data_IF_561059658537
#
_entry.id   IF_561059658537
#
_cell.length_a   1.000
_cell.length_b   1.000
_cell.length_c   1.000
_cell.angle_alpha   90.00
_cell.angle_beta   90.00
_cell.angle_gamma   90.00
#
_symmetry.space_group_name_H-M   'P 1'
#
loop_
_entity.id
_entity.type
_entity.pdbx_description
1 polymer ?
#
# COMPACT_ATOMS: atom_id res chain seq x y z
N UNK A 1 -12.19 -9.67 -17.28
CA UNK A 1 -11.45 -9.95 -16.08
C UNK A 1 -11.30 -8.94 -15.21
N UNK A 2 -11.56 -9.07 -14.00
CA UNK A 2 -11.42 -8.12 -13.78
C UNK A 2 -9.60 -8.53 -13.16
N UNK A 3 -9.16 -6.93 -12.93
CA UNK A 3 -7.57 -6.68 -12.61
C UNK A 3 -7.48 -7.79 -11.21
N UNK A 4 -6.82 -7.92 -10.66
CA UNK A 4 -5.89 -8.19 -9.54
C UNK A 4 -5.15 -7.61 -8.81
N UNK A 5 -4.66 -7.01 -7.73
CA UNK A 5 -3.46 -6.66 -6.94
C UNK A 5 -3.27 -7.29 -5.70
N UNK A 6 -2.47 -7.93 -4.97
CA UNK A 6 -1.97 -8.19 -4.10
C UNK A 6 -0.74 -6.92 -3.14
N UNK A 7 -1.41 -7.09 -2.03
CA UNK A 7 -0.31 -5.89 -1.14
C UNK A 7 0.03 -6.51 0.68
N UNK A 8 0.44 -5.88 1.24
CA UNK A 8 0.89 -6.08 2.74
C UNK A 8 0.58 -5.10 3.40
N UNK A 9 -0.32 -5.31 4.28
CA UNK A 9 -0.18 -4.23 6.08
C UNK A 9 0.48 -4.69 6.54
N UNK A 10 1.25 -4.11 6.71
CA UNK A 10 2.91 -3.97 8.13
C UNK A 10 1.87 -3.76 8.96
N UNK A 11 1.71 -3.84 10.18
CA UNK A 11 1.63 -3.33 11.42
C UNK A 11 2.53 -3.24 12.65
N UNK A 12 2.26 -2.38 13.35
CA UNK A 12 2.78 -2.61 15.08
C UNK A 12 1.81 -1.90 16.27
N UNK A 13 2.49 -2.44 17.37
CA UNK A 13 2.16 -1.80 17.92
C UNK A 13 2.80 -0.67 18.95
N UNK A 14 2.49 0.72 19.25
CA UNK A 14 3.34 1.60 19.74
C UNK A 14 2.39 2.10 20.91
N UNK A 15 2.92 1.91 22.13
CA UNK A 15 2.26 2.45 23.26
C UNK A 15 1.00 1.48 23.33
N UNK A 16 0.46 0.50 23.04
CA UNK A 16 -0.65 -0.31 22.91
C UNK A 16 -1.53 0.57 21.61
N UNK A 17 -1.16 1.04 20.37
CA UNK A 17 -2.44 1.34 19.85
C UNK A 17 -1.37 0.96 18.68
N UNK A 18 -2.21 0.14 17.89
CA UNK A 18 -2.11 -0.62 16.22
C UNK A 18 -1.61 1.06 15.45
N UNK A 19 -0.67 0.84 14.75
CA UNK A 19 -0.41 1.77 13.66
C UNK A 19 -0.15 0.52 12.08
N UNK A 20 -0.48 1.16 11.28
CA UNK A 20 -0.50 0.39 9.61
C UNK A 20 0.57 1.43 9.08
N UNK A 21 1.24 0.78 8.18
CA UNK A 21 2.28 1.68 7.11
C UNK A 21 1.28 1.85 6.25
N UNK A 22 1.47 3.18 5.80
CA UNK A 22 0.97 3.53 4.36
C UNK A 22 1.70 4.24 3.53
N UNK A 23 1.63 4.02 2.41
CA UNK A 23 2.27 4.39 1.10
C UNK A 23 1.27 5.92 0.51
N UNK A 24 2.26 7.10 0.09
CA UNK A 24 1.44 8.06 -1.05
C UNK A 24 1.81 7.70 -1.91
N UNK A 25 0.94 7.73 -3.46
CA UNK A 25 1.30 7.68 -4.67
C UNK A 25 2.50 8.86 -4.78
N UNK A 26 3.69 8.28 -5.78
CA UNK A 26 4.48 9.51 -6.22
C UNK A 26 3.73 10.27 -7.57
N UNK A 27 4.49 10.67 -7.72
CA UNK A 27 4.41 11.48 -9.36
C UNK A 27 3.10 13.31 -9.13
N UNK A 28 3.17 13.79 -10.30
CA UNK A 28 2.72 15.13 -9.74
C UNK A 28 1.27 15.14 -9.47
N UNK A 29 0.27 14.13 -9.79
CA UNK A 29 -1.22 14.13 -9.77
C UNK A 29 -1.59 14.21 -8.31
N UNK A 30 -0.73 13.28 -7.44
CA UNK A 30 -1.08 12.93 -6.17
C UNK A 30 -0.39 13.55 -5.10
N UNK A 31 0.60 14.40 -5.62
CA UNK A 31 1.73 15.37 -4.86
C UNK A 31 1.15 16.58 -3.89
N UNK A 32 -0.36 16.87 -4.08
CA UNK A 32 -1.10 17.75 -3.10
C UNK A 32 -2.21 16.83 -2.39
N UNK A 33 -2.25 15.87 -2.55
CA UNK A 33 -3.84 15.12 -2.24
C UNK A 33 -3.15 14.31 -0.64
N UNK A 34 -3.76 14.09 0.11
CA UNK A 34 -3.58 13.40 1.18
C UNK A 34 -4.98 12.52 2.13
N UNK A 35 -6.32 13.27 2.60
CA UNK A 35 -7.24 12.31 2.68
C UNK A 35 -7.43 11.63 1.51
N UNK A 36 -7.96 10.27 1.72
CA UNK A 36 -8.32 8.94 0.80
C UNK A 36 -7.15 8.75 -0.39
N UNK A 37 -5.99 9.24 -0.26
CA UNK A 37 -5.00 9.62 -1.12
C UNK A 37 -3.95 8.30 -1.15
N UNK A 38 -3.61 7.54 0.30
CA UNK A 38 -2.79 6.69 0.66
C UNK A 38 -2.88 5.39 0.37
N UNK A 39 -1.95 4.29 -0.16
CA UNK A 39 -2.93 3.14 0.35
C UNK A 39 -1.74 2.21 0.65
N UNK A 40 -2.20 0.48 1.16
CA UNK A 40 -1.43 -0.01 1.52
C UNK A 40 -0.33 -0.16 0.23
N UNK A 41 0.91 -0.50 0.63
CA UNK A 41 1.90 -1.12 -0.63
C UNK A 41 1.27 -2.78 -1.45
N UNK A 42 0.76 -2.18 -2.50
CA UNK A 42 0.82 -3.66 -3.59
C UNK A 42 1.11 -2.92 -4.81
N UNK A 43 0.51 -4.22 -5.60
CA UNK A 43 0.57 -3.89 -7.22
C UNK A 43 -0.09 -5.10 -7.79
N UNK A 44 -0.25 -4.67 -9.26
CA UNK A 44 -1.07 -5.88 -10.10
C UNK A 44 -0.45 -7.01 -10.11
N UNK A 45 -1.00 -8.39 -10.16
CA UNK A 45 0.04 -9.33 -10.61
C UNK A 45 -0.72 -10.30 -11.40
N UNK A 46 0.31 -11.16 -12.36
CA UNK A 46 -0.65 -11.78 -13.59
C UNK A 46 -1.24 -13.09 -12.73
N UNK A 47 -2.16 -13.81 -13.28
CA UNK A 47 -2.84 -15.02 -13.29
C UNK A 47 -1.41 -16.00 -13.06
N UNK A 48 -1.59 -16.82 -12.54
CA UNK A 48 -0.39 -17.96 -12.40
C UNK A 48 0.25 -17.57 -11.09
N UNK A 49 0.67 -16.43 -10.73
CA UNK A 49 1.66 -16.00 -10.25
C UNK A 49 0.88 -16.11 -8.55
N UNK A 50 1.64 -16.76 -7.68
CA UNK A 50 1.16 -16.73 -6.25
C UNK A 50 1.38 -15.03 -5.88
N UNK A 51 0.10 -15.09 -5.33
CA UNK A 51 -0.61 -13.58 -4.63
C UNK A 51 0.19 -13.34 -3.48
N UNK A 52 0.50 -13.88 -2.41
CA UNK A 52 1.45 -13.55 -1.37
C UNK A 52 2.66 -13.43 -2.65
N UNK A 53 3.43 -14.24 -2.80
CA UNK A 53 4.55 -13.83 -3.52
C UNK A 53 4.37 -12.56 -4.29
N UNK A 54 3.71 -12.41 -4.81
CA UNK A 54 3.38 -10.96 -5.43
C UNK A 54 3.29 -9.95 -5.00
N UNK A 55 2.49 -9.87 -3.40
CA UNK A 55 2.52 -9.18 -2.40
C UNK A 55 3.80 -8.64 -1.60
N UNK A 56 4.26 -9.32 -1.42
CA UNK A 56 5.78 -9.22 -0.53
C UNK A 56 6.83 -8.50 -1.62
N UNK A 57 6.86 -8.52 -3.19
CA UNK A 57 7.50 -8.34 -4.40
C UNK A 57 7.14 -7.07 -4.37
N UNK A 58 5.90 -6.46 -4.51
CA UNK A 58 5.24 -5.02 -4.41
C UNK A 58 5.62 -4.44 -2.98
N UNK A 59 5.81 -4.69 -2.09
CA UNK A 59 6.34 -4.07 -0.35
C UNK A 59 7.77 -3.94 -0.94
N UNK A 60 8.67 -4.58 -1.79
CA UNK A 60 9.93 -5.27 -1.68
C UNK A 60 9.92 -3.20 -2.80
N UNK A 61 9.18 -3.57 -4.31
CA UNK A 61 9.61 -2.18 -4.92
C UNK A 61 9.19 -1.21 -4.45
N UNK A 62 8.24 -0.97 -3.95
CA UNK A 62 7.48 0.32 -3.44
C UNK A 62 8.08 0.67 -2.24
N UNK A 63 8.73 0.09 -1.20
CA UNK A 63 9.83 0.35 -0.48
C UNK A 63 11.35 0.36 0.09
N UNK A 64 11.33 -0.85 -0.78
CA UNK A 64 12.52 -1.42 -0.49
C UNK A 64 12.61 -2.02 0.29
N UNK A 65 11.68 -2.22 1.23
CA UNK A 65 11.52 -3.31 2.70
C UNK A 65 11.23 -5.29 2.20
N UNK A 66 12.21 -5.68 2.44
CA UNK A 66 11.78 -7.17 2.24
C UNK A 66 11.19 -7.63 3.49
N UNK A 67 9.63 -8.16 3.56
CA UNK A 67 8.65 -8.53 4.66
C UNK A 67 8.82 -9.89 5.10
N UNK A 68 8.97 -10.48 5.91
CA UNK A 68 8.93 -11.86 6.54
C UNK A 68 8.07 -11.92 7.61
N UNK A 69 7.81 -13.15 7.87
CA UNK A 69 7.22 -13.46 9.19
C UNK A 69 5.83 -14.02 9.00
N UNK A 70 4.87 -14.04 10.03
CA UNK A 70 3.62 -14.36 9.96
C UNK A 70 2.23 -13.75 9.61
N UNK A 71 2.14 -14.48 7.91
CA UNK A 71 1.27 -13.43 6.99
C UNK A 71 -0.38 -13.97 7.70
N UNK A 72 -1.53 -12.66 7.72
CA UNK A 72 -2.90 -13.02 8.14
C UNK A 72 -3.10 -12.72 6.70
N UNK A 73 -3.85 -13.89 6.24
CA UNK A 73 -4.72 -13.52 5.18
C UNK A 73 -5.89 -12.49 5.31
N UNK A 74 -6.36 -11.47 4.60
CA UNK A 74 -7.05 -10.68 4.90
C UNK A 74 -8.56 -11.52 4.00
N UNK A 75 -9.70 -10.37 3.78
CA UNK A 75 -10.88 -10.80 2.85
C UNK A 75 -10.37 -9.83 1.61
N UNK A 76 -10.39 -9.95 0.58
CA UNK A 76 -10.29 -9.38 -0.32
C UNK A 76 -11.54 -8.77 -0.68
N UNK A 77 -11.20 -7.29 -0.99
CA UNK A 77 -12.09 -6.11 -1.42
C UNK A 77 -12.17 -5.92 -2.47
N UNK A 78 -13.07 -4.72 -3.71
CA UNK A 78 -13.10 -4.50 -4.68
C UNK A 78 -13.36 -2.99 -4.79
N UNK A 79 -12.60 -2.75 -5.23
CA UNK A 79 -12.46 -1.15 -5.50
C UNK A 79 -13.07 -0.62 -6.37
N UNK A 80 -13.91 0.88 -6.38
CA UNK A 80 -15.03 1.12 -7.13
C UNK A 80 -14.48 0.75 -8.99
N UNK A 81 -13.27 0.81 -9.39
CA UNK A 81 -12.88 0.72 -10.41
C UNK A 81 -13.10 -0.73 -10.94
N UNK A 82 -13.63 -1.71 -9.44
CA UNK A 82 -13.41 -3.12 -10.52
C UNK A 82 -12.53 -4.24 -9.88
N UNK A 83 -11.49 -3.64 -9.55
CA UNK A 83 -10.27 -4.40 -9.32
C UNK A 83 -10.32 -4.80 -8.13
N UNK A 84 -10.04 -5.92 -8.11
CA UNK A 84 -10.00 -6.71 -6.35
C UNK A 84 -8.38 -6.67 -5.80
N UNK A 85 -8.47 -6.46 -4.79
CA UNK A 85 -7.18 -6.28 -3.71
C UNK A 85 -6.98 -7.05 -2.85
N UNK A 86 -6.03 -8.08 -2.88
CA UNK A 86 -5.80 -8.92 -1.80
C UNK A 86 -4.75 -8.41 -0.89
N UNK A 87 -5.00 -8.88 0.15
CA UNK A 87 -3.91 -8.69 1.14
C UNK A 87 -3.82 -9.31 1.80
N UNK A 88 -2.58 -9.38 2.91
CA UNK A 88 -1.56 -10.38 3.77
C UNK A 88 -1.36 -9.05 4.98
N UNK A 89 -1.78 -9.20 6.17
CA UNK A 89 -1.27 -8.30 7.39
C UNK A 89 0.24 -9.11 8.36
N UNK A 90 1.02 -8.44 8.43
CA UNK A 90 2.11 -9.25 8.77
C UNK A 90 2.51 -8.07 10.26
N UNK A 91 3.28 -8.63 10.98
CA UNK A 91 3.61 -7.39 12.06
C UNK A 91 5.32 -7.32 12.19
N UNK A 92 5.62 -5.92 11.98
CA UNK A 92 7.09 -5.81 12.14
C UNK A 92 7.29 -4.31 12.29
N UNK A 93 8.65 -3.78 12.01
CA UNK A 93 8.77 -2.50 11.73
C UNK A 93 9.28 -1.78 10.31
N UNK A 94 9.22 -0.61 10.23
CA UNK A 94 10.02 0.07 9.16
C UNK A 94 10.03 1.28 9.65
N UNK A 95 11.51 1.85 9.02
CA UNK A 95 11.68 3.65 9.17
C UNK A 95 11.41 3.79 7.91
N UNK A 96 10.45 4.97 8.05
CA UNK A 96 10.06 5.80 6.80
C UNK A 96 11.27 6.41 6.17
N UNK A 97 12.13 6.75 6.94
CA UNK A 97 13.44 7.22 6.19
C UNK A 97 14.00 6.43 5.23
N UNK A 98 13.80 5.20 5.05
CA UNK A 98 14.64 4.03 4.63
C UNK A 98 14.18 3.68 3.24
N UNK A 99 13.47 4.89 2.99
CA UNK A 99 12.30 4.10 1.85
C UNK A 99 12.57 4.36 0.75
N UNK A 100 12.59 3.56 -0.56
CA UNK A 100 13.15 2.98 -1.24
C UNK A 100 12.18 2.85 -2.94
N UNK A 101 11.55 3.58 -3.02
CA UNK A 101 10.68 2.71 -4.28
C UNK A 101 11.20 3.07 -5.51
N UNK A 102 10.76 2.26 -6.50
CA UNK A 102 11.26 2.14 -8.05
C UNK A 102 10.36 3.65 -8.53
N UNK A 103 10.78 3.62 -9.94
CA UNK A 103 10.74 4.97 -10.27
C UNK A 103 9.46 3.86 -11.54
N UNK A 104 8.36 5.30 -12.03
CA UNK A 104 7.91 5.05 -12.94
C UNK A 104 7.88 6.48 -14.06
N UNK A 105 7.50 6.70 -15.65
CA UNK A 105 8.05 7.24 -16.59
C UNK A 105 6.44 8.15 -17.05
N UNK A 106 6.24 9.30 -16.97
CA UNK A 106 5.22 9.63 -17.52
C UNK A 106 5.78 11.31 -18.82
N UNK A 107 4.71 11.17 -19.25
CA UNK A 107 4.84 12.69 -19.95
C UNK A 107 4.53 13.58 -18.99
N UNK A 108 5.34 14.97 -19.00
CA UNK A 108 4.77 16.63 -17.36
C UNK A 108 5.98 17.23 -18.37
N UNK A 109 5.68 18.41 -18.17
CA UNK A 109 3.24 18.43 -18.40
C UNK A 109 3.24 17.88 -19.54
N UNK A 110 1.11 17.65 -18.90
CA UNK A 110 0.65 16.70 -20.34
C UNK A 110 1.41 17.46 -22.00
N UNK A 111 0.99 17.03 -22.77
CA UNK A 111 1.24 17.07 -24.13
C UNK A 111 2.56 17.81 -23.99
N UNK A 112 3.43 17.77 -23.58
CA UNK A 112 4.71 18.72 -23.56
C UNK A 112 5.49 17.93 -24.34
N UNK A 113 5.73 16.35 -24.73
CA UNK A 113 6.91 15.48 -25.23
C UNK A 113 7.78 14.87 -24.26
N UNK A 114 7.80 15.86 -23.42
CA UNK A 114 9.08 15.84 -22.11
C UNK A 114 8.46 14.49 -21.20
N UNK A 115 9.58 13.40 -21.10
CA UNK A 115 8.92 12.26 -20.61
C UNK A 115 10.01 12.20 -19.06
N UNK A 116 9.62 12.27 -17.93
CA UNK A 116 9.92 12.70 -16.72
C UNK A 116 9.84 11.53 -15.80
N UNK A 117 10.48 10.73 -14.82
CA UNK A 117 10.69 9.71 -13.87
C UNK A 117 10.69 10.27 -12.64
N UNK A 118 9.34 9.64 -11.99
CA UNK A 118 8.72 10.42 -10.84
C UNK A 118 9.16 8.30 -9.94
N UNK A 119 9.28 9.19 -8.48
CA UNK A 119 8.57 7.49 -7.60
C UNK A 119 7.75 7.21 -7.45
N UNK A 120 7.13 5.79 -7.73
CA UNK A 120 5.95 5.11 -7.50
C UNK A 120 5.69 5.32 -6.51
N UNK A 121 6.30 5.11 -5.24
CA UNK A 121 5.97 6.06 -3.87
C UNK A 121 7.04 7.24 -3.30
N UNK A 122 6.35 8.51 -3.08
CA UNK A 122 6.95 9.33 -2.50
C UNK A 122 7.70 9.63 -0.92
N UNK A 123 6.78 9.21 -0.60
CA UNK A 123 6.91 8.60 0.81
C UNK A 123 5.79 7.83 1.44
N UNK A 124 6.46 7.42 2.72
CA UNK A 124 5.67 6.18 3.75
C UNK A 124 5.29 7.29 5.31
N UNK A 125 4.52 6.31 5.54
CA UNK A 125 4.67 6.93 6.93
C UNK A 125 3.71 5.58 8.04
N UNK A 126 4.02 5.67 8.98
CA UNK A 126 3.06 5.17 10.32
C UNK A 126 1.61 5.89 10.87
N UNK A 127 0.64 5.57 10.67
CA UNK A 127 -0.39 5.99 11.12
C UNK A 127 -1.67 5.44 11.98
N UNK A 128 -1.84 5.85 13.06
CA UNK A 128 -2.42 5.08 13.70
C UNK A 128 -4.01 4.28 13.11
N UNK A 129 -4.33 3.26 13.60
CA UNK A 129 -5.66 2.97 13.11
C UNK A 129 -6.86 3.82 12.75
N UNK A 130 -7.38 4.50 13.56
CA UNK A 130 -8.19 5.85 13.53
C UNK A 130 -8.17 6.86 12.44
N UNK A 131 -6.40 7.31 12.30
CA UNK A 131 -6.44 8.41 11.49
C UNK A 131 -5.93 7.37 9.96
N UNK A 132 -5.55 6.19 9.96
CA UNK A 132 -5.14 5.46 8.68
C UNK A 132 -6.73 5.16 8.12
N UNK A 133 -7.79 5.16 8.58
CA UNK A 133 -9.17 4.87 7.67
C UNK A 133 -9.48 6.32 7.38
N UNK A 134 -8.66 7.44 7.47
CA UNK A 134 -9.42 8.52 7.00
C UNK A 134 -8.38 9.01 5.86
N UNK A 135 -7.16 8.39 5.42
CA UNK A 135 -5.89 8.62 4.98
C UNK A 135 -5.57 7.41 3.71
N UNK A 136 -6.24 6.64 3.73
CA UNK A 136 -6.61 5.27 2.99
C UNK A 136 -7.68 5.51 1.55
N UNK A 137 -7.50 5.33 0.22
CA UNK A 137 -8.19 5.25 -0.47
C UNK A 137 -9.47 4.37 0.00
N UNK A 138 -10.48 4.99 -0.51
CA UNK A 138 -11.97 4.55 0.13
C UNK A 138 -12.26 2.98 0.00
N UNK A 139 -11.98 2.19 -1.02
CA UNK A 139 -12.21 0.74 -1.33
C UNK A 139 -11.50 0.34 -0.17
N UNK A 140 -10.12 0.66 0.41
CA UNK A 140 -9.63 -0.22 1.39
C UNK A 140 -9.88 0.01 2.62
N UNK A 141 -10.57 0.55 3.26
CA UNK A 141 -10.84 0.98 4.27
C UNK A 141 -11.41 -0.34 4.90
N UNK A 142 -12.49 -1.97 4.46
CA UNK A 142 -12.88 -2.82 4.94
C UNK A 142 -11.72 -3.10 5.26
N UNK A 143 -10.19 -3.16 4.79
CA UNK A 143 -9.05 -4.39 5.21
C UNK A 143 -8.47 -3.73 6.53
N UNK A 144 -8.85 -2.83 6.74
CA UNK A 144 -8.03 -1.93 7.95
C UNK A 144 -8.99 -2.33 9.03
N UNK A 145 -10.18 -2.26 8.95
CA UNK A 145 -11.17 -2.57 9.96
C UNK A 145 -11.28 -3.81 10.16
N UNK A 146 -10.82 -5.19 9.51
CA UNK A 146 -10.79 -6.03 9.54
C UNK A 146 -9.18 -6.38 10.72
N UNK A 147 -8.27 -6.20 10.10
CA UNK A 147 -7.24 -6.22 10.81
C UNK A 147 -7.29 -5.76 11.91
N UNK A 148 -7.98 -4.41 12.23
CA UNK A 148 -7.85 -3.66 13.79
C UNK A 148 -9.08 -4.97 14.43
N UNK A 149 -10.01 -5.74 13.73
CA UNK A 149 -10.42 -6.94 14.86
C UNK A 149 -9.89 -7.88 14.85
N UNK A 150 -9.36 -8.22 14.04
CA UNK A 150 -8.26 -9.34 14.34
C UNK A 150 -7.12 -9.52 15.29
N UNK A 151 -6.61 -8.35 15.23
CA UNK A 151 -5.06 -8.08 16.25
C UNK A 151 -5.69 -7.64 17.51
N UNK A 152 -6.64 -7.13 17.48
CA UNK A 152 -6.93 -6.18 18.72
C UNK A 152 -7.75 -7.11 19.54
N UNK A 153 -7.08 -7.62 20.70
CA UNK A 153 -7.43 -8.52 21.74
C UNK A 153 -7.65 -7.76 22.95
#
# INVERSE_FOLDING_TARGET
MPKKSAGVILYRFTKEQLEVLLVHPGGPFWAKKDLNAWSIPKGEFEEGEDPLAAAKREMEEETGLKVDGKFIELIPVKQKSGKLVLAWAVKGDFDPAMLKSNDFEMEWPPRSGSKKKFPEVDKAAWFPIEEAVKKVVEGQIPLLKELERIVDS
#
